data_IF_712418960994
#
_entry.id   IF_712418960994
#
_cell.length_a   1.000
_cell.length_b   1.000
_cell.length_c   1.000
_cell.angle_alpha   90.00
_cell.angle_beta   90.00
_cell.angle_gamma   90.00
#
_symmetry.space_group_name_H-M   'P 1'
#
loop_
_entity.id
_entity.type
_entity.pdbx_description
1 polymer ?
#
# COMPACT_ATOMS: atom_id res chain seq x y z
N UNK A 1 18.28 -32.26 11.26
CA UNK A 1 17.41 -33.25 10.57
C UNK A 1 16.36 -33.02 9.87
N UNK A 2 16.09 -33.85 9.23
CA UNK A 2 14.36 -33.95 8.62
C UNK A 2 13.51 -33.45 9.07
N UNK A 3 13.49 -33.02 10.05
CA UNK A 3 12.58 -31.86 10.74
C UNK A 3 12.28 -30.28 10.29
N UNK A 4 13.93 -30.07 10.83
CA UNK A 4 14.30 -28.93 10.70
C UNK A 4 14.36 -28.17 9.17
N UNK A 5 14.34 -28.91 8.18
CA UNK A 5 14.33 -29.38 6.66
C UNK A 5 13.21 -28.44 6.48
N UNK A 6 12.26 -29.68 6.80
CA UNK A 6 10.31 -29.45 6.61
C UNK A 6 9.85 -27.83 7.21
N UNK A 7 10.51 -27.62 8.37
CA UNK A 7 9.77 -26.36 8.50
C UNK A 7 10.68 -25.19 8.01
N UNK A 8 11.53 -24.87 7.53
CA UNK A 8 12.49 -24.14 6.94
C UNK A 8 11.55 -24.06 5.08
N UNK A 9 11.19 -25.48 4.77
CA UNK A 9 10.76 -25.03 3.47
C UNK A 9 9.24 -24.32 3.71
N UNK A 10 8.65 -24.78 4.18
CA UNK A 10 7.43 -24.37 5.12
C UNK A 10 7.63 -22.48 4.96
N UNK A 11 8.43 -22.31 5.98
CA UNK A 11 8.77 -20.82 6.09
C UNK A 11 8.96 -20.23 4.77
N UNK A 12 9.84 -20.42 3.78
CA UNK A 12 10.49 -20.16 2.68
C UNK A 12 9.40 -20.00 1.93
N UNK A 13 8.30 -20.96 1.56
CA UNK A 13 7.09 -21.01 0.98
C UNK A 13 6.14 -19.80 1.18
N UNK A 14 6.29 -19.69 2.99
CA UNK A 14 4.77 -18.49 3.66
C UNK A 14 5.42 -17.37 3.07
N UNK A 15 7.10 -16.42 3.77
CA UNK A 15 7.52 -15.82 3.35
C UNK A 15 7.36 -15.25 1.51
N UNK A 16 7.86 -16.19 0.53
CA UNK A 16 7.51 -15.86 -0.90
C UNK A 16 5.78 -15.76 -1.13
N UNK A 17 4.57 -16.70 -0.25
CA UNK A 17 3.55 -16.02 -0.78
C UNK A 17 3.33 -14.74 -0.16
N UNK A 18 3.97 -14.30 0.90
CA UNK A 18 3.40 -13.51 1.28
C UNK A 18 4.16 -11.87 0.86
N UNK A 19 5.04 -12.22 -0.49
CA UNK A 19 5.58 -11.10 -0.73
C UNK A 19 4.67 -10.69 -2.33
N UNK A 20 4.52 -9.02 -2.42
CA UNK A 20 4.12 -8.60 -3.23
C UNK A 20 5.22 -7.76 -4.35
N UNK A 21 5.08 -7.59 -5.41
CA UNK A 21 5.47 -6.56 -6.59
C UNK A 21 4.93 -5.53 -7.15
N UNK A 22 5.54 -4.22 -6.35
CA UNK A 22 4.94 -2.89 -6.94
C UNK A 22 5.61 -2.62 -7.93
N UNK A 23 5.24 -2.38 -8.98
CA UNK A 23 6.11 -1.85 -10.58
C UNK A 23 6.09 -0.58 -10.44
N UNK A 24 6.82 0.61 -9.77
CA UNK A 24 6.97 1.66 -10.80
C UNK A 24 7.61 2.35 -11.92
N UNK A 25 7.61 3.75 -12.14
CA UNK A 25 8.27 3.93 -13.24
C UNK A 25 9.77 3.73 -13.09
N UNK A 26 10.33 3.88 -12.17
CA UNK A 26 11.98 3.68 -11.77
C UNK A 26 12.30 2.45 -11.10
N UNK A 27 11.84 1.35 -10.91
CA UNK A 27 11.77 0.14 -10.80
C UNK A 27 10.95 -0.59 -9.96
N UNK A 28 11.06 -1.79 -9.68
CA UNK A 28 10.29 -3.25 -8.80
C UNK A 28 10.21 -2.84 -7.12
N UNK A 29 9.40 -2.49 -6.68
CA UNK A 29 9.42 -2.16 -5.11
C UNK A 29 8.61 -3.80 -4.40
N UNK A 30 9.64 -4.64 -3.56
CA UNK A 30 9.30 -5.65 -3.27
C UNK A 30 8.44 -5.42 -1.45
N UNK A 31 6.93 -5.94 -1.61
CA UNK A 31 6.08 -5.90 -0.31
C UNK A 31 6.39 -6.61 0.69
N UNK A 32 6.87 -6.86 1.92
CA UNK A 32 6.25 -7.98 2.50
C UNK A 32 5.18 -7.73 3.17
N UNK A 33 4.45 -8.42 2.90
CA UNK A 33 2.32 -8.91 3.46
C UNK A 33 3.01 -9.08 4.91
N UNK A 34 1.92 -8.32 6.21
CA UNK A 34 2.06 -9.24 7.18
C UNK A 34 0.08 -9.99 7.68
N UNK A 35 -0.42 -10.69 7.22
CA UNK A 35 -0.91 -11.65 7.32
C UNK A 35 -1.90 -12.14 8.79
N UNK A 36 -0.11 -12.11 9.96
CA UNK A 36 -0.81 -12.49 11.42
C UNK A 36 -0.80 -11.20 11.50
N UNK A 37 -0.60 -9.99 11.49
CA UNK A 37 -1.28 -8.88 12.40
C UNK A 37 -2.80 -8.37 11.84
N UNK A 38 -2.94 -8.57 10.40
CA UNK A 38 -3.42 -7.67 9.33
C UNK A 38 -4.13 -8.48 8.24
N UNK A 39 -4.97 -9.60 8.89
CA UNK A 39 -5.45 -10.45 7.63
C UNK A 39 -6.35 -10.40 6.75
N UNK A 40 -7.00 -9.32 7.31
CA UNK A 40 -8.24 -9.13 6.24
C UNK A 40 -7.58 -7.69 5.45
N UNK A 41 -7.05 -6.71 5.52
CA UNK A 41 -6.13 -6.36 4.83
C UNK A 41 -4.84 -6.34 3.52
N UNK A 42 -4.53 -7.75 4.49
CA UNK A 42 -3.80 -7.71 3.81
C UNK A 42 -4.21 -8.91 2.19
N UNK A 43 -5.75 -9.76 2.83
CA UNK A 43 -6.48 -10.40 1.56
C UNK A 43 -6.95 -9.04 0.82
N UNK A 44 -7.79 -8.27 1.20
CA UNK A 44 -8.32 -7.11 0.54
C UNK A 44 -7.12 -6.74 -0.58
N UNK A 45 -5.78 -6.03 -0.41
CA UNK A 45 -5.03 -5.79 -1.00
C UNK A 45 -4.39 -6.55 -2.33
N UNK A 46 -4.08 -7.92 -1.37
CA UNK A 46 -4.07 -8.93 -2.44
C UNK A 46 -4.89 -9.26 -3.31
N UNK A 47 -6.04 -9.59 -3.29
CA UNK A 47 -7.44 -9.27 -4.19
C UNK A 47 -7.29 -8.32 -5.35
N UNK A 48 -7.36 -6.97 -4.78
CA UNK A 48 -7.34 -5.89 -5.69
C UNK A 48 -5.82 -5.76 -6.72
N UNK A 49 -5.03 -6.40 -6.01
CA UNK A 49 -3.95 -6.34 -6.53
C UNK A 49 -4.03 -7.64 -7.62
N UNK A 50 -3.87 -8.62 -7.20
CA UNK A 50 -4.18 -9.88 -8.45
C UNK A 50 -4.61 -9.53 -9.10
N UNK A 51 -6.44 -9.27 -9.22
CA UNK A 51 -7.34 -8.56 -10.39
C UNK A 51 -7.00 -7.53 -10.99
N UNK A 52 -6.10 -6.89 -10.87
CA UNK A 52 -5.35 -5.62 -11.81
C UNK A 52 -5.96 -4.43 -11.50
N UNK A 53 -6.96 -4.54 -10.07
CA UNK A 53 -7.21 -2.97 -9.97
C UNK A 53 -6.50 -2.20 -10.13
N UNK A 54 -5.25 -2.00 -9.31
CA UNK A 54 -4.24 -1.36 -8.53
C UNK A 54 -3.38 -0.83 -10.06
N UNK A 55 -3.73 -1.31 -11.31
CA UNK A 55 -2.85 -0.85 -12.49
C UNK A 55 -3.41 0.49 -13.03
N UNK A 56 -2.61 1.27 -13.49
CA UNK A 56 -2.45 2.31 -13.69
C UNK A 56 -3.27 3.62 -12.28
N UNK A 57 -3.16 3.51 -11.39
CA UNK A 57 -3.81 3.83 -10.43
C UNK A 57 -2.22 5.15 -9.57
N UNK A 58 -2.95 6.84 -9.57
CA UNK A 58 -1.94 7.20 -9.50
C UNK A 58 -2.03 7.44 -7.96
N UNK A 59 -0.30 7.95 -7.79
CA UNK A 59 -0.10 8.09 -6.33
C UNK A 59 -0.42 9.68 -6.15
N UNK A 60 -2.01 9.78 -5.67
CA UNK A 60 -2.34 11.42 -5.31
C UNK A 60 -1.96 11.64 -4.78
N UNK A 61 -1.74 11.98 -3.20
CA UNK A 61 -1.16 12.35 -2.49
C UNK A 61 0.44 12.00 -2.13
N UNK A 62 1.53 12.77 -1.93
CA UNK A 62 2.66 12.88 -2.03
C UNK A 62 3.50 13.66 -1.36
N UNK A 63 3.49 13.39 0.39
CA UNK A 63 3.78 14.76 1.40
C UNK A 63 5.55 14.05 1.50
N UNK A 64 6.63 15.38 0.86
CA UNK A 64 7.49 14.80 1.20
C UNK A 64 8.22 14.61 2.41
N UNK A 65 8.65 13.66 3.03
CA UNK A 65 9.63 13.54 4.44
C UNK A 65 8.68 12.64 5.19
N UNK A 66 7.21 12.21 4.53
CA UNK A 66 6.11 12.14 5.54
C UNK A 66 5.86 10.59 4.40
N UNK A 67 4.95 10.59 3.80
CA UNK A 67 4.34 9.16 2.80
C UNK A 67 4.24 9.54 1.27
N UNK A 68 3.89 8.42 1.03
CA UNK A 68 3.12 8.67 -0.58
C UNK A 68 1.59 7.83 -0.78
N UNK A 69 0.59 8.09 -0.91
CA UNK A 69 -0.33 7.59 -0.65
C UNK A 69 -1.11 7.12 -2.37
N UNK A 70 -1.57 6.01 -2.14
CA UNK A 70 -2.21 5.64 -3.32
C UNK A 70 -3.77 4.94 -3.24
N UNK A 71 -3.96 3.93 -4.29
CA UNK A 71 -4.46 3.21 -3.91
C UNK A 71 -6.53 3.73 -3.96
N UNK A 72 -6.86 4.89 -4.92
CA UNK A 72 -7.94 5.03 -5.11
C UNK A 72 -8.73 4.49 -6.17
N UNK A 73 -8.90 3.11 -6.44
CA UNK A 73 -9.32 2.42 -7.79
C UNK A 73 -10.23 2.91 -8.48
N UNK A 74 -11.31 3.84 -7.85
CA UNK A 74 -12.24 4.52 -8.48
C UNK A 74 -11.88 5.75 -9.42
N UNK A 75 -11.52 6.65 -8.78
CA UNK A 75 -11.18 7.92 -8.76
C UNK A 75 -9.73 8.70 -9.48
N UNK A 76 -8.83 7.72 -8.46
CA UNK A 76 -7.49 7.75 -9.16
C UNK A 76 -7.01 6.65 -10.28
N UNK A 77 -7.84 5.80 -10.39
CA UNK A 77 -7.11 4.50 -12.02
C UNK A 77 -8.01 5.81 -13.49
N UNK A 78 -6.42 6.07 -13.85
CA UNK A 78 -5.95 7.18 -15.09
C UNK A 78 -6.60 6.43 -16.31
N UNK A 79 -6.50 4.84 -16.30
CA UNK A 79 -7.07 4.36 -17.48
C UNK A 79 -8.58 4.35 -17.59
N UNK A 80 -9.84 4.68 -16.39
CA UNK A 80 -10.57 4.66 -16.20
C UNK A 80 -11.63 5.75 -16.20
N UNK A 81 -12.61 5.83 -16.96
CA UNK A 81 -13.45 6.66 -17.63
C UNK A 81 -13.64 7.42 -16.37
N UNK A 82 -13.94 7.04 -14.95
CA UNK A 82 -14.31 7.83 -13.77
C UNK A 82 -13.25 8.87 -12.96
N UNK A 83 -11.73 8.53 -13.99
CA UNK A 83 -10.98 9.22 -13.42
C UNK A 83 -11.32 10.45 -13.17
N UNK A 84 -10.57 11.02 -11.77
CA UNK A 84 -10.66 12.37 -11.73
C UNK A 84 -10.21 12.91 -10.54
N UNK A 85 -8.65 13.68 -10.51
CA UNK A 85 -7.84 14.12 -9.43
C UNK A 85 -8.28 14.46 -8.53
N UNK A 86 -9.41 15.27 -8.75
CA UNK A 86 -9.70 16.72 -7.60
C UNK A 86 -10.86 15.53 -7.07
N UNK A 87 -11.37 14.37 -7.08
CA UNK A 87 -11.92 13.60 -6.81
C UNK A 87 -10.92 12.27 -5.75
N UNK A 88 -9.84 11.96 -6.45
CA UNK A 88 -9.09 11.21 -6.16
C UNK A 88 -8.40 11.18 -4.72
N UNK A 89 -8.80 10.40 -3.68
CA UNK A 89 -8.63 10.41 -2.21
C UNK A 89 -10.21 9.95 -1.74
N UNK A 90 -11.08 10.33 -2.15
CA UNK A 90 -12.57 9.90 -1.66
C UNK A 90 -13.07 8.61 -2.12
N UNK A 91 -12.78 7.84 -3.16
CA UNK A 91 -13.01 6.64 -4.03
C UNK A 91 -12.57 5.23 -2.99
N UNK A 92 -12.94 4.07 -3.61
CA UNK A 92 -12.09 2.72 -3.42
C UNK A 92 -12.96 2.25 -4.09
N UNK A 93 -12.53 0.69 -3.54
CA UNK A 93 -13.07 -0.53 -4.56
C UNK A 93 -14.67 -0.53 -4.16
N UNK A 94 -15.58 -1.69 -5.30
CA UNK A 94 -17.06 -1.82 -4.24
C UNK A 94 -17.05 -2.52 -3.64
N UNK A 95 -16.11 -3.15 -2.83
CA UNK A 95 -16.30 -3.97 -1.76
C UNK A 95 -16.78 -3.32 -0.45
N UNK A 96 -17.22 -3.98 0.46
CA UNK A 96 -17.48 -3.62 1.79
C UNK A 96 -16.02 -2.79 2.69
N UNK A 97 -16.36 -1.88 3.24
CA UNK A 97 -14.82 -1.38 3.82
C UNK A 97 -14.64 -2.46 5.14
N UNK A 98 -13.79 -2.00 5.77
CA UNK A 98 -12.29 -2.90 6.73
C UNK A 98 -12.63 -2.27 8.29
N UNK A 99 -13.00 -3.14 9.01
CA UNK A 99 -12.46 -3.32 10.22
C UNK A 99 -11.02 -2.85 10.25
N UNK A 100 -10.49 -2.06 11.22
CA UNK A 100 -9.50 -1.53 11.75
C UNK A 100 -9.05 -3.25 12.46
N UNK A 101 -7.64 -2.98 12.23
CA UNK A 101 -6.76 -4.21 12.59
C UNK A 101 -5.48 -3.70 12.96
N UNK A 102 -5.72 -2.56 13.94
CA UNK A 102 -4.81 -1.90 14.73
C UNK A 102 -3.68 -2.88 15.29
N UNK A 103 -2.17 -2.85 14.99
CA UNK A 103 -1.20 -3.69 15.44
C UNK A 103 -0.10 -2.74 16.34
N UNK A 104 0.90 -3.66 17.23
CA UNK A 104 1.88 -2.77 17.34
C UNK A 104 2.95 -2.27 16.50
N UNK A 105 2.94 -3.02 15.61
CA UNK A 105 4.11 -2.39 14.43
C UNK A 105 4.44 -1.02 14.01
N UNK A 106 5.36 -0.46 14.31
CA UNK A 106 5.45 1.01 13.87
C UNK A 106 5.52 1.49 12.54
N UNK A 107 5.69 2.50 12.08
CA UNK A 107 5.06 3.37 11.17
C UNK A 107 6.83 4.00 11.01
N UNK A 108 7.52 2.82 10.62
CA UNK A 108 8.65 3.60 10.03
C UNK A 108 9.02 3.75 8.64
N UNK A 109 9.96 4.34 8.38
CA UNK A 109 10.78 3.83 7.04
C UNK A 109 10.20 2.99 5.97
N UNK A 110 9.47 2.92 5.50
CA UNK A 110 9.06 1.73 3.93
C UNK A 110 7.92 0.90 4.52
N UNK A 111 6.96 1.03 6.21
CA UNK A 111 6.30 0.38 6.22
C UNK A 111 4.99 1.25 5.56
N UNK A 112 4.16 0.05 5.30
CA UNK A 112 2.99 0.08 4.04
C UNK A 112 2.21 -0.09 5.30
N UNK A 113 0.83 0.80 5.16
CA UNK A 113 -0.45 0.98 6.08
C UNK A 113 -1.38 1.76 5.41
N UNK A 114 -2.60 1.42 5.84
CA UNK A 114 -3.92 1.15 5.15
C UNK A 114 -4.39 2.96 5.45
N UNK A 115 -4.87 3.73 4.40
CA UNK A 115 -5.40 4.66 4.57
C UNK A 115 -6.73 4.86 5.18
N UNK A 116 -7.30 5.57 5.52
CA UNK A 116 -9.22 5.75 6.08
C UNK A 116 -9.70 7.17 6.41
N UNK A 117 -11.07 7.11 6.24
CA UNK A 117 -11.22 8.79 6.84
C UNK A 117 -11.25 8.94 8.29
N UNK A 118 -11.88 9.47 8.80
CA UNK A 118 -12.05 9.72 10.44
C UNK A 118 -12.66 8.75 11.12
N UNK A 119 -13.47 7.85 10.23
CA UNK A 119 -14.01 6.43 11.06
C UNK A 119 -12.77 5.53 10.89
N UNK A 120 -12.57 4.41 12.09
CA UNK A 120 -11.18 3.75 11.90
C UNK A 120 -11.46 2.48 11.31
N UNK A 121 -13.00 2.15 10.94
CA UNK A 121 -13.50 1.07 10.23
C UNK A 121 -14.29 1.91 8.80
N UNK A 122 -13.26 2.53 8.23
CA UNK A 122 -13.50 2.92 6.95
C UNK A 122 -12.48 2.68 5.97
N UNK A 123 -11.48 1.61 6.42
CA UNK A 123 -10.24 1.81 5.30
C UNK A 123 -10.96 0.74 4.20
N UNK A 124 -10.67 0.52 2.60
CA UNK A 124 -11.20 0.12 1.67
C UNK A 124 -10.07 -0.46 0.71
N UNK A 125 -9.43 0.17 -0.12
CA UNK A 125 -8.36 -0.04 -1.22
C UNK A 125 -7.27 1.28 -1.11
N UNK A 126 -7.34 2.25 -0.37
CA UNK A 126 -5.78 3.10 -0.59
C UNK A 126 -4.95 2.82 0.65
N UNK A 127 -3.88 2.88 0.46
CA UNK A 127 -3.04 3.02 1.22
C UNK A 127 -1.67 3.89 1.14
N UNK A 128 -0.91 3.63 1.87
CA UNK A 128 0.46 4.58 2.04
C UNK A 128 1.89 4.15 2.32
N UNK A 129 2.89 4.42 1.34
CA UNK A 129 4.17 3.94 2.22
C UNK A 129 5.16 5.00 2.75
N UNK A 130 5.76 5.18 4.09
CA UNK A 130 6.24 6.07 5.02
C UNK A 130 7.52 6.57 3.86
N UNK A 131 8.18 7.87 4.21
CA UNK A 131 8.92 8.34 3.83
C UNK A 131 10.27 8.22 5.31
N UNK A 132 9.36 8.38 6.01
CA UNK A 132 10.46 8.09 7.12
C UNK A 132 9.43 7.96 8.35
N UNK A 133 9.74 7.67 9.56
CA UNK A 133 9.73 7.19 11.32
C UNK A 133 8.09 8.72 11.40
N UNK A 134 6.74 7.61 11.05
CA UNK A 134 5.76 8.53 11.67
C UNK A 134 5.12 7.96 12.93
N UNK A 135 5.54 8.34 14.15
CA UNK A 135 5.00 7.42 15.14
C UNK A 135 3.81 8.21 15.77
N UNK A 136 3.65 9.27 15.63
CA UNK A 136 2.24 9.70 16.16
C UNK A 136 1.12 8.99 15.21
N UNK A 137 1.26 8.03 14.15
CA UNK A 137 0.32 6.89 13.46
C UNK A 137 -0.20 5.95 14.02
N UNK A 138 1.16 5.51 14.93
CA UNK A 138 0.85 4.10 15.42
C UNK A 138 -0.31 3.88 16.66
N UNK A 139 -0.65 2.66 16.01
CA UNK A 139 -1.88 1.92 16.70
C UNK A 139 -3.35 2.89 16.24
N UNK A 140 -3.23 4.17 15.06
CA UNK A 140 -3.84 4.88 14.55
C UNK A 140 -4.73 4.49 13.21
N UNK A 141 -3.40 3.48 12.43
CA UNK A 141 -3.60 3.06 11.05
C UNK A 141 -2.98 1.47 11.41
N UNK A 142 -3.76 0.69 10.23
CA UNK A 142 -3.36 -0.87 10.16
C UNK A 142 -2.45 -0.95 9.18
N UNK A 143 -1.20 -0.80 9.97
CA UNK A 143 0.19 -1.08 9.18
C UNK A 143 0.18 -2.71 8.65
N UNK A 144 0.27 -2.92 7.43
CA UNK A 144 -0.01 -4.53 6.47
C UNK A 144 0.87 -4.87 5.87
N UNK A 145 2.42 -4.24 5.77
CA UNK A 145 3.47 -4.13 5.37
C UNK A 145 4.36 -3.58 5.47
N UNK A 146 5.59 -4.27 4.51
CA UNK A 146 6.87 -3.26 4.52
C UNK A 146 7.43 -3.56 3.59
N UNK A 147 8.00 -2.19 2.78
CA UNK A 147 9.21 -2.24 1.47
C UNK A 147 10.35 -3.10 1.88
N UNK A 148 10.73 -4.46 1.98
CA UNK A 148 12.15 -5.01 2.11
C UNK A 148 13.18 -5.04 0.68
N UNK A 149 12.53 -4.21 -0.24
CA UNK A 149 13.44 -4.22 -1.90
C UNK A 149 13.16 -2.81 -2.46
N UNK A 150 13.69 -2.24 -2.73
CA UNK A 150 13.45 -0.92 -4.04
C UNK A 150 13.34 0.26 -2.89
N UNK A 151 13.06 0.59 -2.03
CA UNK A 151 12.87 1.84 -1.30
C UNK A 151 13.13 3.16 -2.18
N UNK A 152 14.40 3.25 -2.81
CA UNK A 152 14.95 4.11 -3.35
C UNK A 152 13.79 4.68 -4.87
N UNK A 153 13.13 3.41 -5.10
CA UNK A 153 12.06 3.70 -6.30
C UNK A 153 11.11 4.78 -5.72
N UNK A 154 10.81 4.16 -4.58
CA UNK A 154 9.24 4.89 -3.79
C UNK A 154 9.75 6.74 -3.35
N UNK A 155 11.16 6.69 -3.14
CA UNK A 155 11.69 7.78 -2.95
C UNK A 155 11.73 8.65 -4.22
N UNK A 156 11.37 8.09 -5.18
CA UNK A 156 11.69 8.75 -6.27
C UNK A 156 9.74 9.16 -6.99
N UNK A 157 8.86 8.74 -6.02
CA UNK A 157 7.80 9.10 -6.54
C UNK A 157 7.62 10.76 -6.64
N UNK A 158 6.65 11.31 -7.82
CA UNK A 158 6.68 12.66 -7.98
C UNK A 158 5.78 13.14 -6.64
N UNK A 159 6.86 14.20 -5.90
CA UNK A 159 6.19 14.82 -4.51
C UNK A 159 4.89 16.17 -4.99
N UNK A 160 3.70 16.29 -3.89
CA UNK A 160 3.23 17.19 -4.36
C UNK A 160 2.91 18.43 -3.86
N UNK A 161 2.06 19.01 -3.75
CA UNK A 161 2.69 20.54 -3.83
C UNK A 161 1.44 21.26 -2.50
N UNK A 162 2.42 22.22 -1.31
CA UNK A 162 2.04 22.39 -0.55
C UNK A 162 1.57 21.35 0.56
N UNK A 163 0.87 21.66 1.94
CA UNK A 163 0.77 20.79 3.19
C UNK A 163 -0.16 19.54 3.12
N UNK A 164 -1.12 19.76 1.55
CA UNK A 164 -1.92 18.54 1.42
C UNK A 164 -1.05 17.36 0.67
N UNK A 165 0.08 17.60 0.05
CA UNK A 165 0.59 16.81 -0.91
C UNK A 165 0.01 16.25 -2.15
N UNK A 166 -1.15 17.32 -2.44
CA UNK A 166 -1.92 16.61 -3.82
C UNK A 166 -1.13 16.99 -4.95
N UNK A 167 -1.06 15.99 -5.83
CA UNK A 167 -0.26 16.16 -6.77
C UNK A 167 -0.39 16.45 -8.07
N UNK A 168 -0.64 17.41 -8.94
CA UNK A 168 -0.90 17.81 -10.39
C UNK A 168 -0.94 17.23 -11.14
N UNK A 169 0.57 15.95 -11.14
CA UNK A 169 0.44 15.25 -12.45
C UNK A 169 1.26 13.95 -11.84
N UNK A 170 0.48 13.10 -11.32
CA UNK A 170 1.05 12.01 -10.59
C UNK A 170 1.28 11.10 -11.31
N UNK A 171 2.53 10.08 -10.70
CA UNK A 171 2.84 8.88 -11.09
C UNK A 171 2.03 7.82 -10.93
N UNK A 172 2.04 7.02 -11.51
CA UNK A 172 0.90 5.47 -11.46
C UNK A 172 1.71 4.06 -11.17
N UNK A 173 1.13 3.36 -10.50
CA UNK A 173 0.92 2.11 -10.56
C UNK A 173 1.12 1.74 -11.92
N UNK A 174 1.85 0.65 -12.52
CA UNK A 174 2.18 -0.04 -13.66
C UNK A 174 1.80 -0.84 -13.01
N UNK A 175 2.21 -1.95 -12.71
CA UNK A 175 1.40 -3.19 -12.17
C UNK A 175 1.90 -3.36 -10.25
N UNK A 176 0.44 -4.41 -9.52
CA UNK A 176 1.21 -4.70 -8.30
C UNK A 176 0.12 -5.90 -8.42
N UNK A 177 1.56 -6.86 -8.03
CA UNK A 177 0.87 -8.50 -7.62
C UNK A 177 1.91 -9.32 -6.89
N UNK A 178 1.06 -10.42 -6.39
CA UNK A 178 1.64 -11.44 -5.81
C UNK A 178 3.00 -11.73 -6.50
N UNK A 179 4.16 -12.35 -5.84
CA UNK A 179 5.33 -12.67 -6.02
C UNK A 179 5.03 -14.21 -6.81
#
# INVERSE_FOLDING_TARGET
GYWSRGLGDVYKRQAKENIMILKLKDGDVKIEMYPDVAPNHVKRIQELADSGQYDNVVFHRVIDGFMAQTGDVKFGNSSSKDFDLRRAGIGGSDLPDLNQEFNDLPHDRGTVSMARSSDPNSANSQFFICFKPAPFLDRQYTVFGKVIEGMEFVDMITKGDGDNGAVSNPDKIISFKSQ
#
